data_IF_972276717726
#
_entry.id   IF_972276717726
#
_cell.length_a   1.000
_cell.length_b   1.000
_cell.length_c   1.000
_cell.angle_alpha   90.00
_cell.angle_beta   90.00
_cell.angle_gamma   90.00
#
_symmetry.space_group_name_H-M   'P 1'
#
loop_
_entity.id
_entity.type
_entity.pdbx_description
1 polymer ?
#
# COMPACT_ATOMS: atom_id res chain seq x y z
N UNK A 1 34.08 12.03 -7.30
CA UNK A 1 32.49 13.00 -7.43
C UNK A 1 31.20 12.17 -7.56
N UNK A 2 30.87 10.74 -8.01
CA UNK A 2 29.64 10.58 -8.27
C UNK A 2 28.79 9.52 -7.52
N UNK A 3 28.82 10.38 -5.99
CA UNK A 3 27.95 9.63 -4.63
C UNK A 3 27.53 11.29 -3.80
N UNK A 4 27.48 12.36 -4.34
CA UNK A 4 26.87 13.36 -3.83
C UNK A 4 25.29 13.87 -4.60
N UNK A 5 25.64 13.44 -6.10
CA UNK A 5 24.56 13.29 -6.71
C UNK A 5 23.16 12.19 -6.06
N UNK A 6 23.29 11.35 -6.59
CA UNK A 6 22.65 10.49 -6.08
C UNK A 6 21.45 10.44 -4.58
N UNK A 7 22.43 10.55 -3.43
CA UNK A 7 21.81 10.96 -2.32
C UNK A 7 21.20 12.37 -2.59
N UNK A 8 21.14 13.47 -3.17
CA UNK A 8 20.55 14.16 -3.39
C UNK A 8 19.29 14.55 -4.21
N UNK A 9 18.91 13.49 -5.19
CA UNK A 9 17.96 13.81 -6.33
C UNK A 9 17.02 12.71 -5.27
N UNK A 10 16.98 11.82 -4.30
CA UNK A 10 16.04 11.23 -3.93
C UNK A 10 15.80 12.04 -2.82
N UNK A 11 16.19 12.63 -2.03
CA UNK A 11 15.99 13.34 -0.87
C UNK A 11 15.07 14.51 -1.52
N UNK A 12 15.07 15.53 -3.26
CA UNK A 12 14.17 15.89 -4.04
C UNK A 12 12.89 15.45 -3.97
N UNK A 13 13.35 14.30 -4.73
CA UNK A 13 12.12 13.50 -4.98
C UNK A 13 10.76 13.25 -3.91
N UNK A 14 11.85 12.66 -2.85
CA UNK A 14 11.07 12.42 -1.03
C UNK A 14 10.56 14.24 -1.06
N UNK A 15 11.07 14.95 -1.03
CA UNK A 15 11.00 16.52 -1.14
C UNK A 15 9.28 16.68 -1.32
N UNK A 16 9.31 16.68 -2.56
CA UNK A 16 8.45 16.67 -3.40
C UNK A 16 7.42 16.45 -3.71
N UNK A 17 7.61 15.02 -3.15
CA UNK A 17 6.57 14.13 -2.38
C UNK A 17 5.38 14.37 -1.34
N UNK A 18 6.84 15.04 -0.40
CA UNK A 18 5.43 15.02 0.87
C UNK A 18 4.80 16.71 0.55
N UNK A 19 5.74 17.65 -0.11
CA UNK A 19 5.28 19.17 -0.33
C UNK A 19 3.58 19.25 -1.36
N UNK A 20 3.89 18.00 -1.86
CA UNK A 20 2.73 17.05 -2.76
C UNK A 20 1.06 17.09 -2.31
N UNK A 21 1.58 16.78 -0.45
CA UNK A 21 0.57 16.56 0.54
C UNK A 21 0.26 17.75 0.97
N UNK A 22 0.77 19.21 0.92
CA UNK A 22 0.84 20.05 2.06
C UNK A 22 1.58 19.52 3.62
N UNK A 23 2.31 18.83 3.11
CA UNK A 23 3.39 18.63 4.67
C UNK A 23 4.64 19.34 4.39
N UNK A 24 5.09 19.25 5.44
CA UNK A 24 6.74 20.25 5.30
C UNK A 24 7.73 19.27 5.72
N UNK A 25 8.89 19.31 5.58
CA UNK A 25 9.61 18.67 6.48
C UNK A 25 10.42 19.88 7.21
N UNK A 26 10.65 19.18 8.32
CA UNK A 26 10.79 20.34 9.35
C UNK A 26 11.83 19.58 10.42
N UNK A 27 12.63 20.59 11.42
CA UNK A 27 13.29 19.93 12.21
C UNK A 27 12.98 19.18 13.70
N UNK A 28 11.48 20.21 13.44
CA UNK A 28 10.92 19.67 14.99
C UNK A 28 8.78 19.36 14.49
N UNK A 29 9.11 18.59 15.51
CA UNK A 29 7.32 17.80 15.61
C UNK A 29 6.11 18.76 15.50
N UNK A 30 6.01 19.46 14.41
CA UNK A 30 4.65 20.37 14.16
C UNK A 30 3.67 19.78 13.36
N UNK A 31 2.64 19.91 13.98
CA UNK A 31 1.33 19.58 12.61
C UNK A 31 1.53 19.75 11.82
N UNK A 32 1.45 18.50 10.55
CA UNK A 32 1.50 18.48 9.29
C UNK A 32 3.20 18.62 8.82
N UNK A 33 4.40 18.87 10.27
CA UNK A 33 5.55 18.41 9.91
C UNK A 33 6.15 17.00 9.82
N UNK A 34 6.85 16.86 9.50
CA UNK A 34 7.56 15.75 9.17
C UNK A 34 8.73 15.76 9.37
N UNK A 35 10.07 15.69 10.66
CA UNK A 35 10.92 15.87 11.37
C UNK A 35 11.90 14.17 10.79
N UNK A 36 11.07 12.82 10.24
CA UNK A 36 11.61 12.05 10.52
C UNK A 36 12.10 11.60 8.89
N UNK A 37 13.10 12.70 8.24
CA UNK A 37 13.26 12.10 7.23
C UNK A 37 14.12 11.26 6.65
N UNK A 38 15.15 10.71 7.36
CA UNK A 38 15.60 9.28 7.95
C UNK A 38 14.91 8.29 7.24
N UNK A 39 13.48 8.63 7.99
CA UNK A 39 12.57 7.44 7.78
C UNK A 39 11.83 7.33 6.27
N UNK A 40 11.52 8.13 5.86
CA UNK A 40 11.15 8.34 4.45
C UNK A 40 11.87 7.79 3.62
N UNK A 41 13.28 8.49 3.81
CA UNK A 41 14.50 7.27 2.94
C UNK A 41 14.58 6.42 2.79
N UNK A 42 14.76 5.51 4.35
CA UNK A 42 14.32 4.79 4.46
C UNK A 42 13.48 3.69 3.85
N UNK A 43 12.42 4.24 3.83
CA UNK A 43 10.89 3.42 3.32
C UNK A 43 11.17 3.67 1.52
N UNK A 44 11.44 4.33 0.97
CA UNK A 44 11.83 4.86 -0.30
C UNK A 44 12.64 3.72 -0.59
N UNK A 45 13.85 3.44 0.15
CA UNK A 45 15.17 2.60 -0.66
C UNK A 45 14.73 1.36 -0.04
N UNK A 46 13.90 0.87 1.14
CA UNK A 46 13.74 -0.48 1.52
C UNK A 46 12.30 -1.15 0.46
N UNK A 47 11.32 -0.52 0.06
CA UNK A 47 9.61 -0.58 -0.47
C UNK A 47 9.62 0.15 -1.49
N UNK A 48 10.28 1.09 -1.82
CA UNK A 48 10.58 2.08 -3.58
C UNK A 48 9.31 2.87 -3.56
N UNK A 49 9.38 3.86 -3.98
CA UNK A 49 8.33 5.08 -4.04
C UNK A 49 6.78 5.03 -3.90
N UNK A 50 6.05 3.47 -4.57
CA UNK A 50 4.95 3.86 -4.57
C UNK A 50 4.33 3.51 -2.82
N UNK A 51 5.31 2.31 -2.12
CA UNK A 51 4.99 2.21 -0.77
C UNK A 51 5.01 3.39 -0.05
N UNK A 52 5.72 4.49 -0.37
CA UNK A 52 6.18 5.73 0.30
C UNK A 52 4.81 6.62 0.49
N UNK A 53 4.55 6.63 -1.50
CA UNK A 53 2.85 7.42 -1.18
C UNK A 53 2.46 7.22 -0.53
N UNK A 54 1.67 5.60 -0.27
CA UNK A 54 0.66 5.09 -0.23
C UNK A 54 0.39 5.44 1.50
N UNK A 55 2.09 5.13 2.21
CA UNK A 55 2.26 5.64 3.39
C UNK A 55 1.94 6.78 3.73
N UNK A 56 2.26 7.84 2.90
CA UNK A 56 1.71 9.66 3.18
C UNK A 56 0.36 9.43 3.38
N UNK A 57 -0.68 8.77 1.99
CA UNK A 57 -1.42 9.32 1.61
C UNK A 57 -2.62 8.74 2.90
N UNK A 58 -2.07 7.54 3.51
CA UNK A 58 -2.76 6.67 4.57
C UNK A 58 -2.65 7.66 5.86
N UNK A 59 -1.49 8.16 6.40
CA UNK A 59 -1.20 9.29 7.66
C UNK A 59 -2.28 10.32 6.83
N UNK A 60 -2.14 11.08 5.81
CA UNK A 60 -2.76 12.16 5.92
C UNK A 60 -4.56 12.13 5.71
N UNK A 61 -4.86 10.51 5.64
CA UNK A 61 -6.27 10.19 5.38
C UNK A 61 -6.79 10.19 6.14
N UNK A 62 -6.31 9.84 7.41
CA UNK A 62 -6.48 9.34 8.98
C UNK A 62 -6.56 10.21 9.65
N UNK A 63 -5.56 10.88 9.71
CA UNK A 63 -5.08 11.65 10.83
C UNK A 63 -5.02 13.09 10.35
N UNK A 64 -5.11 13.99 8.98
CA UNK A 64 -4.70 15.15 8.99
C UNK A 64 -3.71 15.94 9.14
N UNK A 65 -2.55 15.40 9.23
CA UNK A 65 -1.32 16.14 10.50
C UNK A 65 -1.55 16.09 11.94
N UNK A 66 -2.09 15.07 12.42
CA UNK A 66 -2.24 15.46 13.71
C UNK A 66 -0.77 15.09 14.02
N UNK A 67 -0.33 15.74 15.58
CA UNK A 67 0.46 15.64 16.43
C UNK A 67 1.26 14.01 16.29
N UNK A 68 2.35 13.65 15.91
CA UNK A 68 2.87 12.12 16.07
C UNK A 68 2.50 11.12 14.93
N UNK A 69 1.74 12.28 13.86
CA UNK A 69 1.08 10.57 12.46
C UNK A 69 2.00 10.37 11.62
N UNK A 70 3.28 11.63 12.37
CA UNK A 70 4.20 11.34 10.73
C UNK A 70 5.38 10.94 11.41
N UNK A 71 5.44 10.50 13.06
CA UNK A 71 6.75 9.79 13.58
C UNK A 71 7.18 8.90 12.50
N UNK A 72 8.63 8.43 13.15
CA UNK A 72 9.14 7.73 12.39
C UNK A 72 8.65 5.51 12.59
N UNK A 73 8.09 6.02 14.03
CA UNK A 73 7.54 4.31 14.54
C UNK A 73 6.26 4.54 13.57
N UNK A 74 5.36 5.49 13.36
CA UNK A 74 4.34 5.49 12.44
C UNK A 74 4.26 5.27 10.99
N UNK A 75 5.29 5.79 10.69
CA UNK A 75 5.49 5.97 9.15
C UNK A 75 5.89 4.26 8.75
N UNK A 76 7.03 3.67 9.52
CA UNK A 76 7.47 2.32 9.32
C UNK A 76 6.67 1.49 9.70
N UNK A 77 5.37 1.40 10.47
CA UNK A 77 4.47 0.43 11.21
C UNK A 77 3.54 0.68 9.66
N UNK A 78 3.34 1.55 9.24
CA UNK A 78 2.37 1.42 8.34
C UNK A 78 2.65 0.63 7.04
N UNK A 79 4.57 1.27 6.49
CA UNK A 79 5.31 0.44 5.55
C UNK A 79 5.06 -0.80 5.82
N UNK A 80 5.79 -1.48 7.20
CA UNK A 80 4.75 -2.94 7.33
C UNK A 80 4.24 -3.52 7.06
N UNK A 81 2.83 -2.83 7.46
CA UNK A 81 1.50 -3.17 6.74
C UNK A 81 1.11 -3.54 5.47
N UNK A 82 1.97 -2.19 4.85
CA UNK A 82 1.59 -2.18 3.31
C UNK A 82 2.44 -3.57 2.84
N UNK A 83 4.09 -3.71 3.16
CA UNK A 83 4.31 -4.65 2.50
C UNK A 83 3.68 -6.09 3.17
N UNK A 84 2.95 -6.55 4.15
CA UNK A 84 2.83 -7.63 4.30
C UNK A 84 1.15 -7.73 4.22
N UNK A 85 0.20 -6.94 3.69
CA UNK A 85 -1.39 -6.67 3.67
C UNK A 85 -1.48 -6.43 1.96
N UNK A 86 -0.54 -5.19 1.66
CA UNK A 86 -0.69 -5.05 0.57
C UNK A 86 -2.50 -4.08 -0.05
N UNK A 87 -2.51 -4.96 -1.27
CA UNK A 87 -4.61 -4.31 -1.92
C UNK A 87 -5.09 -5.05 -1.18
N UNK A 88 -4.69 -6.25 -0.51
CA UNK A 88 -5.60 -7.08 0.67
C UNK A 88 -5.93 -6.12 2.29
N UNK A 89 -5.31 -5.00 2.75
CA UNK A 89 -5.43 -3.68 3.13
C UNK A 89 -6.19 -2.51 2.10
N UNK A 90 -7.35 -2.56 2.92
CA UNK A 90 -7.94 -1.42 1.89
C UNK A 90 -8.06 -0.23 2.43
N UNK A 91 -7.99 0.93 2.15
CA UNK A 91 -7.48 2.34 2.49
C UNK A 91 -8.66 3.08 3.22
N UNK A 92 -10.01 2.57 2.51
CA UNK A 92 -11.08 3.25 3.33
C UNK A 92 -11.10 2.87 4.51
N UNK A 93 -11.07 1.48 4.26
CA UNK A 93 -11.13 0.28 5.71
C UNK A 93 -10.42 0.77 6.97
N UNK A 94 -9.00 0.90 6.32
CA UNK A 94 -8.32 1.93 7.40
C UNK A 94 -8.09 2.96 7.79
N UNK A 95 -8.48 4.35 7.06
CA UNK A 95 -9.03 5.57 7.44
C UNK A 95 -10.12 5.33 8.48
N UNK A 96 -11.14 4.11 8.23
CA UNK A 96 -12.62 4.68 8.84
C UNK A 96 -12.60 4.29 9.98
N UNK A 97 -11.46 2.83 10.75
CA UNK A 97 -11.30 1.97 12.04
C UNK A 97 -10.44 2.62 12.57
N UNK A 98 -8.99 2.72 11.81
CA UNK A 98 -7.87 3.59 12.62
C UNK A 98 -8.17 4.90 12.65
N UNK A 99 -9.00 5.95 12.21
CA UNK A 99 -8.98 6.94 12.44
C UNK A 99 -9.54 7.47 13.77
N UNK A 100 -10.40 6.49 13.86
CA UNK A 100 -11.48 6.35 15.32
C UNK A 100 -10.89 6.46 16.34
N UNK A 101 -9.62 6.15 16.45
CA UNK A 101 -8.54 6.17 17.49
C UNK A 101 -7.34 7.34 17.13
N UNK A 102 -7.02 7.88 18.65
CA UNK A 102 -6.29 9.36 18.23
C UNK A 102 -4.81 8.62 18.23
N UNK A 103 -3.32 9.17 17.65
CA UNK A 103 -2.28 9.02 17.41
C UNK A 103 -1.86 8.79 18.80
N UNK A 104 -2.40 9.32 20.33
CA UNK A 104 -1.81 9.14 21.46
C UNK A 104 -2.22 7.69 22.38
N UNK A 105 -3.31 7.17 21.67
CA UNK A 105 -3.45 6.42 22.24
C UNK A 105 -3.21 4.84 21.50
N UNK A 106 -2.97 5.04 19.71
CA UNK A 106 -2.30 4.18 19.09
C UNK A 106 -1.00 4.13 20.05
N UNK A 107 0.06 5.38 20.22
CA UNK A 107 1.17 5.03 21.04
C UNK A 107 1.24 4.39 22.49
N UNK A 108 0.33 4.73 22.78
CA UNK A 108 -0.09 3.73 24.68
C UNK A 108 -0.21 2.34 23.97
N UNK A 109 -0.82 2.02 23.12
CA UNK A 109 -1.73 0.50 23.08
C UNK A 109 -0.40 -0.27 22.29
N UNK A 110 0.76 0.86 21.20
CA UNK A 110 1.70 0.42 20.89
C UNK A 110 2.89 -0.14 22.10
N UNK A 111 2.73 0.71 23.39
CA UNK A 111 4.07 0.49 23.83
C UNK A 111 3.77 -0.54 25.12
N UNK A 112 2.36 -1.10 25.33
CA UNK A 112 2.01 -1.69 26.37
C UNK A 112 2.32 -2.85 25.47
N UNK A 113 2.13 -3.18 24.46
CA UNK A 113 2.46 -4.53 23.58
C UNK A 113 3.90 -4.56 23.19
N UNK A 114 4.30 -3.37 22.51
CA UNK A 114 6.22 -3.79 22.14
C UNK A 114 6.31 -2.57 21.84
N UNK A 115 7.53 -1.63 21.85
CA UNK A 115 8.76 -1.37 22.07
C UNK A 115 8.95 -1.14 20.41
N UNK A 116 8.69 -0.02 19.69
CA UNK A 116 9.29 0.54 18.35
C UNK A 116 8.27 0.40 17.41
N UNK A 117 8.42 0.34 16.05
CA UNK A 117 7.88 0.22 15.01
C UNK A 117 7.03 -1.12 15.06
N UNK A 118 7.03 -1.92 15.60
CA UNK A 118 6.55 -3.42 15.12
C UNK A 118 5.16 -3.42 16.40
N UNK A 119 5.14 -2.65 17.22
CA UNK A 119 3.95 -2.17 18.61
C UNK A 119 3.31 -1.55 18.11
N UNK A 120 3.48 -0.72 17.11
CA UNK A 120 2.72 0.24 16.27
C UNK A 120 1.88 -0.81 15.40
N UNK A 121 2.35 -1.16 14.77
CA UNK A 121 1.84 -2.22 13.47
C UNK A 121 0.70 -2.72 13.81
N UNK A 122 1.33 -3.87 15.24
CA UNK A 122 0.54 -4.38 16.18
C UNK A 122 -1.00 -3.46 16.15
N UNK A 123 -1.20 -2.60 16.81
CA UNK A 123 -1.83 -1.68 17.25
C UNK A 123 -2.61 -1.30 16.24
N UNK A 124 -2.44 -0.77 15.30
CA UNK A 124 -3.11 0.01 13.70
C UNK A 124 -3.67 -1.83 13.54
N UNK A 125 -3.29 -2.97 13.28
CA UNK A 125 -3.51 -4.07 12.97
C UNK A 125 -4.96 -4.48 13.46
N UNK A 126 -4.61 -4.23 14.94
CA UNK A 126 -5.77 -4.38 15.72
C UNK A 126 -7.48 -3.46 15.84
N UNK A 127 -6.86 -2.37 15.43
CA UNK A 127 -8.03 -1.29 15.40
C UNK A 127 -8.62 -1.31 13.95
N UNK A 128 -7.45 -1.86 12.96
CA UNK A 128 -8.47 -2.19 11.75
C UNK A 128 -9.21 -3.66 11.42
N UNK A 129 -9.06 -4.48 12.18
CA UNK A 129 -9.80 -5.83 12.59
C UNK A 129 -10.95 -5.84 13.69
N UNK A 130 -10.59 -4.73 14.63
CA UNK A 130 -11.68 -4.63 15.31
C UNK A 130 -13.27 -4.45 14.50
N UNK A 131 -13.71 -5.74 14.86
CA UNK A 131 -15.43 -5.64 14.33
C UNK A 131 -15.44 -6.24 12.32
N UNK A 132 -14.57 -6.43 12.19
CA UNK A 132 -14.32 -6.55 10.79
C UNK A 132 -14.55 -8.06 10.45
N UNK A 133 -15.36 -8.16 9.16
CA UNK A 133 -16.42 -8.91 8.52
C UNK A 133 -14.66 -10.13 7.75
N UNK A 134 -14.03 -8.90 7.54
CA UNK A 134 -12.61 -9.81 7.14
C UNK A 134 -11.32 -9.25 7.65
N UNK A 135 -11.07 -9.89 8.92
CA UNK A 135 -9.39 -10.08 9.75
C UNK A 135 -8.39 -10.42 8.68
N UNK A 136 -7.26 -9.27 8.94
CA UNK A 136 -5.91 -9.36 8.38
C UNK A 136 -5.16 -10.54 9.62
N UNK A 137 -4.57 -11.51 8.81
CA UNK A 137 -3.77 -12.18 10.02
C UNK A 137 -2.72 -11.95 9.99
N UNK A 138 -2.42 -11.85 11.76
CA UNK A 138 -1.50 -11.20 12.56
C UNK A 138 -0.04 -12.23 12.28
N UNK A 139 -0.14 -13.43 11.95
CA UNK A 139 1.20 -14.17 11.41
C UNK A 139 1.53 -13.71 10.02
N UNK A 140 1.28 -12.82 9.07
CA UNK A 140 2.17 -11.93 7.76
C UNK A 140 2.44 -10.88 8.36
N UNK A 141 1.86 -10.40 9.49
CA UNK A 141 3.15 -9.20 10.19
C UNK A 141 4.74 -9.87 10.41
N UNK A 142 4.32 -10.97 10.82
CA UNK A 142 5.44 -11.64 11.77
C UNK A 142 6.41 -12.54 10.62
N UNK A 143 5.84 -12.67 9.57
CA UNK A 143 6.87 -13.68 8.52
C UNK A 143 7.30 -12.46 7.59
N UNK A 144 8.42 -12.12 7.33
CA UNK A 144 9.80 -11.85 7.07
C UNK A 144 9.33 -12.35 5.47
N UNK A 145 8.30 -12.14 4.65
CA UNK A 145 8.23 -11.48 2.99
C UNK A 145 8.85 -10.45 2.86
N UNK A 146 10.17 -10.39 1.97
CA UNK A 146 9.76 -9.33 0.86
C UNK A 146 10.12 -10.13 -0.41
N UNK A 147 8.93 -9.52 -0.73
CA UNK A 147 8.97 -9.78 -2.22
C UNK A 147 9.43 -9.04 -2.96
N UNK A 148 10.05 -8.96 -4.15
CA UNK A 148 10.68 -8.39 -5.09
C UNK A 148 9.99 -6.90 -5.90
N UNK A 149 10.70 -6.15 -6.24
CA UNK A 149 10.48 -4.86 -7.32
C UNK A 149 9.41 -5.47 -8.01
N UNK A 150 7.90 -5.19 -8.19
CA UNK A 150 6.93 -5.04 -9.80
C UNK A 150 7.24 -3.82 -10.07
N UNK A 151 8.47 -3.39 -10.94
CA UNK A 151 8.59 -2.84 -12.09
C UNK A 151 6.99 -3.08 -12.58
N UNK A 152 6.08 -2.10 -12.91
CA UNK A 152 5.38 -2.09 -14.04
C UNK A 152 5.24 -0.94 -15.09
N UNK A 153 6.25 -0.89 -15.41
CA UNK A 153 6.21 -0.18 -17.12
C UNK A 153 5.47 -0.76 -18.12
N UNK A 154 4.62 -0.21 -18.10
CA UNK A 154 3.42 -0.23 -19.34
C UNK A 154 3.26 1.21 -19.64
N UNK A 155 4.20 1.43 -20.71
CA UNK A 155 3.58 2.46 -21.25
C UNK A 155 2.76 1.62 -22.51
N UNK A 156 1.78 3.03 -22.64
CA UNK A 156 0.00 3.14 -23.18
C UNK A 156 1.05 3.91 -25.09
N UNK A 157 0.82 3.50 -26.05
CA UNK A 157 -0.28 4.26 -26.45
C UNK A 157 -0.33 3.48 -28.15
N UNK A 158 -1.51 3.72 -28.89
CA UNK A 158 -2.16 3.88 -29.46
C UNK A 158 -1.82 3.25 -31.43
N UNK A 159 -2.65 3.15 -31.94
CA UNK A 159 -2.38 3.71 -33.23
C UNK A 159 -2.41 1.75 -34.66
N UNK A 160 -3.26 2.06 -34.96
CA UNK A 160 -4.10 2.36 -36.25
C UNK A 160 -4.78 1.01 -37.35
N UNK A 161 -5.85 1.17 -37.24
CA UNK A 161 -6.89 0.19 -38.43
C UNK A 161 -6.26 -0.14 -39.22
N UNK A 162 -7.10 -1.36 -40.07
CA UNK A 162 -7.76 -1.62 -41.56
C UNK A 162 -8.58 -3.04 -41.42
N UNK A 163 -9.60 -3.02 -41.43
CA UNK A 163 -10.19 -4.46 -42.30
C UNK A 163 -10.45 -3.84 -43.82
N UNK A 164 -11.05 -5.40 -44.52
CA UNK A 164 -11.90 -6.57 -44.49
C UNK A 164 -11.64 -7.77 -45.27
N UNK A 165 -12.38 -8.96 -44.94
CA UNK A 165 -13.13 -9.65 -46.30
C UNK A 165 -13.32 -11.03 -45.81
N UNK A 166 -14.07 -11.23 -46.26
CA UNK A 166 -14.43 -13.52 -46.50
C UNK A 166 -14.58 -14.05 -45.59
N UNK A 167 -15.15 -15.18 -45.37
CA UNK A 167 -16.55 -15.45 -45.58
C UNK A 167 -17.87 -16.24 -44.71
N UNK A 168 -18.97 -15.62 -44.95
CA UNK A 168 -20.31 -16.63 -44.00
C UNK A 168 -20.24 -18.12 -44.66
N UNK A 169 -20.74 -18.49 -43.52
CA UNK A 169 -21.68 -19.74 -43.48
C UNK A 169 -22.25 -20.71 -42.34
N UNK A 170 -23.32 -19.51 -41.58
CA UNK A 170 -24.89 -19.85 -41.80
C UNK A 170 -25.47 -21.38 -42.01
N UNK A 171 -26.24 -21.38 -40.81
CA UNK A 171 -27.30 -22.21 -40.44
C UNK A 171 -27.21 -23.50 -40.83
N UNK A 172 -27.81 -24.70 -40.20
CA UNK A 172 -29.24 -24.95 -39.40
C UNK A 172 -29.23 -26.55 -38.69
N UNK A 173 -28.77 -26.87 -38.00
CA UNK A 173 -30.49 -27.35 -37.08
C UNK A 173 -30.66 -28.96 -36.95
N UNK A 174 -31.34 -29.10 -35.78
CA UNK A 174 -31.35 -30.43 -35.05
C UNK A 174 -31.19 -31.81 -35.78
N UNK A 175 -31.44 -32.87 -34.33
CA UNK A 175 -32.25 -33.84 -34.17
C UNK A 175 -31.78 -35.39 -34.98
N UNK A 176 -31.73 -36.57 -34.17
CA UNK A 176 -31.77 -37.74 -33.91
C UNK A 176 -31.06 -38.31 -34.80
N UNK A 177 -30.46 -39.46 -34.33
CA UNK A 177 -30.34 -40.72 -34.24
C UNK A 177 -29.99 -41.47 -33.00
N UNK A 178 -30.56 -42.54 -32.03
CA UNK A 178 -29.90 -43.37 -31.32
C UNK A 178 -29.99 -44.30 -32.29
N UNK A 179 -28.68 -45.66 -31.08
CA UNK A 179 -29.23 -46.74 -31.44
C UNK A 179 -27.91 -47.58 -30.34
N UNK A 180 -28.03 -48.17 -29.46
CA UNK A 180 -27.58 -48.59 -28.51
C UNK A 180 -27.46 -50.18 -29.30
N UNK A 181 -26.06 -51.25 -29.44
CA UNK A 181 -25.95 -52.45 -29.19
C UNK A 181 -24.81 -52.92 -28.74
N UNK A 182 -24.98 -54.60 -28.67
CA UNK A 182 -24.66 -54.65 -27.00
C UNK A 182 -22.93 -55.46 -26.95
N UNK A 183 -22.65 -56.54 -26.13
CA UNK A 183 -21.66 -56.86 -26.03
C UNK A 183 -22.09 -58.71 -25.81
N UNK A 184 -21.47 -59.30 -27.07
CA UNK A 184 -21.46 -60.86 -26.55
C UNK A 184 -19.88 -61.03 -25.43
#
# INVERSE_FOLDING_TARGET
>A
MANIEAGNDRELIIRDLVESYDLSITSSSRPGGICAVSTLINIYEKYGFHTLDRVLRLCVATWEGAPMSFSSNMLNAIARLDNAYGETMKDDTFKEKVGRVSVREISRTARERRAGSLGFAEALLLEYNKKSKYSLPFEKLYTHKTPKKRETSTEDESGQSSTPEGQLDLFSTDQDNAQALPNE
#
